data_IF_040190556137
#
_entry.id   IF_040190556137
#
_cell.length_a   1.000
_cell.length_b   1.000
_cell.length_c   1.000
_cell.angle_alpha   90.00
_cell.angle_beta   90.00
_cell.angle_gamma   90.00
#
_symmetry.space_group_name_H-M   'P 1'
#
loop_
_entity.id
_entity.type
_entity.pdbx_description
1 polymer ?
#
# COMPACT_ATOMS: atom_id res chain seq x y z
N UNK A 1 -24.38 -4.25 -1.57
CA UNK A 1 -25.25 -3.13 -1.28
C UNK A 1 -25.33 -1.84 -2.15
N UNK A 2 -26.42 -1.22 -2.11
CA UNK A 2 -27.18 -0.28 -2.23
C UNK A 2 -26.66 1.17 -2.06
N UNK A 3 -25.60 1.77 -2.27
CA UNK A 3 -24.87 2.90 -1.55
C UNK A 3 -26.51 4.17 -1.50
N UNK A 4 -26.22 4.71 -0.63
CA UNK A 4 -27.43 5.59 -0.32
C UNK A 4 -27.03 6.86 -1.08
N UNK A 5 -27.58 7.21 -2.51
CA UNK A 5 -26.86 8.73 -3.07
C UNK A 5 -28.42 9.94 -2.77
N UNK A 6 -27.34 10.80 -2.69
CA UNK A 6 -28.37 11.89 -1.98
C UNK A 6 -28.58 12.65 -2.95
N UNK A 7 -30.21 12.93 -3.92
CA UNK A 7 -29.67 13.88 -4.51
C UNK A 7 -29.79 15.64 -4.65
N UNK A 8 -29.45 15.80 -3.14
CA UNK A 8 -29.72 17.35 -3.07
C UNK A 8 -28.62 17.54 -2.51
N UNK A 9 -27.31 16.48 -2.50
CA UNK A 9 -26.00 16.75 -2.02
C UNK A 9 -25.66 18.03 -2.19
N UNK A 10 -25.83 19.03 -3.32
CA UNK A 10 -25.12 20.81 -3.24
C UNK A 10 -26.03 21.39 -2.29
N UNK A 11 -27.17 21.49 -1.62
CA UNK A 11 -27.69 21.90 -1.10
C UNK A 11 -27.62 21.45 0.84
N UNK A 12 -27.04 20.60 0.77
CA UNK A 12 -26.63 20.27 2.11
C UNK A 12 -25.48 21.22 2.62
N UNK A 13 -25.47 20.97 4.20
CA UNK A 13 -24.09 21.39 5.07
C UNK A 13 -23.68 19.75 5.69
N UNK A 14 -22.69 19.08 5.06
CA UNK A 14 -22.18 17.94 5.53
C UNK A 14 -21.63 18.39 6.86
N UNK A 15 -21.89 17.31 8.35
CA UNK A 15 -21.15 17.77 9.21
C UNK A 15 -19.60 17.34 9.30
N UNK A 16 -19.53 16.51 7.94
CA UNK A 16 -18.15 15.58 7.98
C UNK A 16 -18.36 14.93 6.54
N UNK A 17 -17.42 15.21 5.44
CA UNK A 17 -17.20 15.10 4.89
C UNK A 17 -15.93 14.06 4.43
N UNK A 18 -15.83 12.68 3.78
CA UNK A 18 -14.60 11.72 4.49
C UNK A 18 -14.20 11.77 2.50
N UNK A 19 -13.08 11.91 2.26
CA UNK A 19 -12.46 11.71 0.85
C UNK A 19 -11.55 10.76 0.59
N UNK A 20 -12.43 9.70 0.24
CA UNK A 20 -11.65 8.07 -0.22
C UNK A 20 -12.09 7.12 0.59
N UNK A 21 -13.40 6.15 0.42
CA UNK A 21 -13.18 5.20 0.91
C UNK A 21 -12.98 4.07 0.87
N UNK A 22 -11.30 4.25 1.04
CA UNK A 22 -10.35 3.30 1.73
C UNK A 22 -10.43 2.41 3.17
N UNK A 23 -9.02 2.03 3.47
CA UNK A 23 -8.72 1.60 5.02
C UNK A 23 -9.29 2.49 6.14
N UNK A 24 -8.75 3.72 5.62
CA UNK A 24 -8.92 4.54 6.46
C UNK A 24 -9.94 5.79 7.04
N UNK A 25 -10.58 5.90 5.28
CA UNK A 25 -11.63 6.50 5.23
C UNK A 25 -12.90 5.95 5.80
N UNK A 26 -12.60 4.32 5.50
CA UNK A 26 -14.06 4.13 6.50
C UNK A 26 -13.97 3.72 7.44
N UNK A 27 -12.76 3.19 8.07
CA UNK A 27 -12.59 3.27 9.75
C UNK A 27 -13.42 4.51 10.42
N UNK A 28 -12.78 5.95 9.52
CA UNK A 28 -13.49 6.94 10.36
C UNK A 28 -14.79 7.13 10.64
N UNK A 29 -15.31 6.97 9.19
CA UNK A 29 -16.96 6.54 8.93
C UNK A 29 -17.31 5.64 10.36
N UNK A 30 -16.78 4.79 10.39
CA UNK A 30 -17.58 3.85 11.34
C UNK A 30 -17.37 3.99 12.92
N UNK A 31 -16.11 5.00 13.44
CA UNK A 31 -16.14 5.37 14.79
C UNK A 31 -16.66 6.56 14.72
N UNK A 32 -17.09 7.45 13.81
CA UNK A 32 -17.88 8.33 13.76
C UNK A 32 -19.54 8.08 13.84
N UNK A 33 -19.85 7.25 13.06
CA UNK A 33 -21.80 7.16 13.05
C UNK A 33 -21.49 5.95 14.15
N UNK A 34 -20.62 5.37 14.67
CA UNK A 34 -21.20 4.50 16.16
C UNK A 34 -21.12 5.28 16.86
N UNK A 35 -20.47 6.44 17.39
CA UNK A 35 -20.86 7.55 18.48
C UNK A 35 -21.86 8.57 18.00
N UNK A 36 -21.73 9.03 16.84
CA UNK A 36 -22.65 10.14 16.42
C UNK A 36 -23.81 9.36 14.97
N UNK A 37 -24.78 8.66 15.63
CA UNK A 37 -25.52 8.22 14.51
C UNK A 37 -26.25 9.10 13.41
N UNK A 38 -26.56 10.03 14.04
CA UNK A 38 -26.70 11.45 13.58
C UNK A 38 -26.22 12.99 12.87
N UNK A 39 -25.04 12.01 12.25
CA UNK A 39 -23.97 13.43 12.31
C UNK A 39 -24.07 12.67 10.85
N UNK A 40 -24.14 13.79 9.93
CA UNK A 40 -24.87 14.41 8.22
C UNK A 40 -23.31 14.50 8.09
N UNK A 41 -23.20 12.44 7.39
CA UNK A 41 -21.85 12.36 6.66
C UNK A 41 -22.01 11.89 5.55
N UNK A 42 -20.80 12.39 4.66
CA UNK A 42 -20.24 12.06 3.01
C UNK A 42 -19.46 11.52 2.91
N UNK A 43 -19.42 10.30 2.17
CA UNK A 43 -18.40 9.49 1.63
C UNK A 43 -17.97 9.18 0.60
N UNK A 44 -16.92 10.15 -0.39
CA UNK A 44 -16.94 10.63 -1.66
C UNK A 44 -15.31 9.80 -2.27
N UNK A 45 -15.60 8.83 -3.24
CA UNK A 45 -14.72 8.28 -3.40
C UNK A 45 -14.77 7.60 -5.26
N UNK A 46 -13.25 7.91 -5.79
CA UNK A 46 -13.27 8.45 -7.37
C UNK A 46 -13.59 6.97 -7.92
N UNK A 47 -13.84 6.14 -7.18
CA UNK A 47 -13.87 4.34 -7.89
C UNK A 47 -15.39 4.34 -7.36
N UNK A 48 -15.80 3.27 -8.26
CA UNK A 48 -17.51 2.47 -8.20
C UNK A 48 -17.43 1.25 -7.42
N UNK A 49 -16.61 1.36 -6.28
CA UNK A 49 -16.89 0.61 -5.21
C UNK A 49 -15.93 0.81 -3.80
N UNK A 50 -16.25 1.11 -2.54
CA UNK A 50 -15.84 1.41 -1.25
C UNK A 50 -14.56 -0.24 -1.59
N UNK A 51 -13.35 0.43 -0.80
CA UNK A 51 -12.65 -0.72 -0.54
C UNK A 51 -11.56 -1.24 -1.42
N UNK A 52 -11.23 -1.10 -2.44
CA UNK A 52 -10.86 -1.82 -3.74
C UNK A 52 -9.13 -2.13 -3.17
N UNK A 53 -8.49 -1.36 -2.78
CA UNK A 53 -7.16 -1.68 -1.97
C UNK A 53 -7.39 -2.62 -1.08
N UNK A 54 -8.51 -2.35 0.09
CA UNK A 54 -8.33 -3.32 0.90
C UNK A 54 -8.58 -4.73 0.26
N UNK A 55 -9.19 -4.81 -0.84
CA UNK A 55 -10.11 -6.31 -1.48
C UNK A 55 -8.90 -6.72 -2.16
N UNK A 56 -7.70 -6.48 -2.76
CA UNK A 56 -6.80 -6.58 -3.26
C UNK A 56 -5.11 -7.19 -2.46
N UNK A 57 -5.14 -6.65 -1.29
CA UNK A 57 -4.61 -6.44 0.29
C UNK A 57 -4.02 -8.37 -0.17
N UNK A 58 -2.98 -8.42 0.65
CA UNK A 58 -2.67 -9.94 1.14
C UNK A 58 -3.05 -11.05 0.00
N UNK A 59 -2.63 -10.61 -1.29
CA UNK A 59 -3.67 -11.33 -2.65
C UNK A 59 -4.63 -11.70 -2.31
N UNK A 60 -5.81 -10.77 -2.19
CA UNK A 60 -7.02 -11.47 -1.47
C UNK A 60 -7.32 -11.75 -0.81
N UNK A 61 -6.52 -11.81 0.61
CA UNK A 61 -6.47 -12.67 2.03
C UNK A 61 -7.22 -11.50 3.12
N UNK A 62 -6.52 -10.23 2.79
CA UNK A 62 -6.25 -9.14 3.47
C UNK A 62 -5.46 -9.29 4.92
N UNK A 63 -4.39 -9.24 4.71
CA UNK A 63 -3.51 -8.95 5.57
C UNK A 63 -3.80 -7.73 6.83
N UNK A 64 -4.59 -7.41 7.53
CA UNK A 64 -5.44 -6.49 8.09
C UNK A 64 -4.18 -5.88 9.15
N UNK A 65 -3.33 -6.31 9.87
CA UNK A 65 -2.55 -6.13 10.98
C UNK A 65 -1.31 -7.34 11.08
N UNK A 66 -0.30 -7.07 11.73
CA UNK A 66 0.47 -7.93 12.52
C UNK A 66 0.21 -7.92 14.42
N UNK A 67 0.97 -9.14 14.61
CA UNK A 67 0.50 -9.06 16.23
C UNK A 67 1.44 -8.30 16.91
N UNK A 68 2.61 -7.66 15.74
CA UNK A 68 3.71 -6.76 16.43
C UNK A 68 3.52 -5.36 16.70
N UNK A 69 2.04 -5.09 15.83
CA UNK A 69 1.86 -3.75 15.90
C UNK A 69 1.25 -3.04 17.07
N UNK A 70 1.50 -2.08 17.74
CA UNK A 70 1.09 -1.59 18.61
C UNK A 70 -0.02 -1.21 19.26
N UNK A 71 -0.88 -0.57 17.61
CA UNK A 71 -2.31 -0.56 17.49
C UNK A 71 -3.08 -1.76 17.41
N UNK A 72 -2.83 -2.98 17.37
CA UNK A 72 -3.51 -4.18 16.96
C UNK A 72 -4.96 -4.19 17.73
N UNK A 73 -4.14 -4.33 19.28
CA UNK A 73 -5.50 -4.67 20.24
C UNK A 73 -6.66 -3.76 20.52
N UNK A 74 -6.11 -2.30 19.82
CA UNK A 74 -7.39 -1.67 19.92
C UNK A 74 -7.65 -1.67 18.43
N UNK A 75 -7.62 -1.68 17.27
CA UNK A 75 -8.08 -2.37 15.96
C UNK A 75 -8.63 -3.90 16.06
N UNK A 76 -8.48 -4.75 16.71
CA UNK A 76 -8.93 -5.78 16.95
C UNK A 76 -10.23 -5.81 17.33
N UNK A 77 -10.21 -4.95 18.64
CA UNK A 77 -11.87 -4.97 19.52
C UNK A 77 -12.74 -3.99 18.16
N UNK A 78 -12.50 -3.72 17.40
CA UNK A 78 -13.59 -2.75 16.44
C UNK A 78 -13.66 -3.57 15.38
N UNK A 79 -12.85 -4.45 14.83
CA UNK A 79 -13.12 -5.33 14.41
C UNK A 79 -14.02 -6.81 14.49
N UNK A 80 -13.89 -6.88 15.59
CA UNK A 80 -14.69 -7.51 16.10
C UNK A 80 -16.20 -7.09 16.81
N UNK A 81 -16.37 -5.78 16.42
CA UNK A 81 -17.73 -4.91 16.58
C UNK A 81 -18.28 -5.07 15.42
N UNK A 82 -17.28 -5.26 14.16
CA UNK A 82 -17.56 -5.29 12.97
C UNK A 82 -18.30 -6.47 12.39
N UNK A 83 -18.00 -7.59 13.36
CA UNK A 83 -18.48 -9.17 13.26
C UNK A 83 -17.01 -9.38 12.81
N UNK A 84 -15.88 -9.24 12.43
CA UNK A 84 -14.82 -9.80 11.63
C UNK A 84 -14.17 -10.23 12.86
N UNK A 85 -14.03 -11.68 12.14
CA UNK A 85 -13.48 -12.74 13.32
C UNK A 85 -11.92 -12.81 12.62
N UNK A 86 -10.88 -12.98 13.55
CA UNK A 86 -9.47 -13.06 13.44
C UNK A 86 -8.64 -13.88 13.60
N UNK A 87 -7.57 -14.46 12.53
CA UNK A 87 -6.50 -15.09 12.54
C UNK A 87 -5.14 -14.65 12.99
N UNK A 88 -3.89 -15.36 13.14
CA UNK A 88 -2.74 -14.73 13.10
C UNK A 88 -2.08 -16.37 12.66
N UNK A 89 -1.09 -15.71 11.60
CA UNK A 89 -0.05 -16.60 11.05
C UNK A 89 0.87 -16.97 11.67
N UNK A 90 2.38 -18.09 11.14
CA UNK A 90 4.01 -18.33 12.20
C UNK A 90 3.97 -16.67 11.88
N UNK A 91 4.29 -16.10 11.08
CA UNK A 91 5.02 -14.73 10.70
C UNK A 91 4.49 -13.77 11.78
N UNK A 92 3.40 -13.97 12.28
CA UNK A 92 2.28 -12.52 13.18
C UNK A 92 1.58 -11.79 12.49
N UNK A 93 1.21 -12.41 10.89
CA UNK A 93 0.55 -11.45 10.41
C UNK A 93 -1.29 -11.70 10.23
N UNK A 94 -1.74 -10.73 10.77
CA UNK A 94 -3.37 -10.91 10.76
C UNK A 94 -4.20 -11.10 9.69
N UNK A 95 -5.02 -12.20 9.81
CA UNK A 95 -6.17 -12.05 8.90
C UNK A 95 -7.33 -12.47 9.18
N UNK A 96 -8.51 -11.92 8.52
CA UNK A 96 -9.89 -12.40 8.78
C UNK A 96 -9.77 -13.89 8.60
N UNK A 97 -10.68 -14.56 9.29
CA UNK A 97 -10.80 -16.10 10.08
C UNK A 97 -11.10 -16.83 8.65
N UNK A 98 -11.95 -16.18 7.63
CA UNK A 98 -12.22 -16.58 5.98
C UNK A 98 -11.41 -16.52 4.97
N UNK A 99 -10.26 -15.81 5.38
CA UNK A 99 -9.03 -15.42 4.42
C UNK A 99 -9.43 -14.72 2.93
N UNK A 100 -10.44 -14.18 3.20
CA UNK A 100 -11.12 -13.20 2.19
C UNK A 100 -11.47 -11.87 2.20
N UNK A 101 -10.74 -11.24 1.73
CA UNK A 101 -10.62 -10.01 1.51
C UNK A 101 -11.72 -9.30 1.58
N UNK A 102 -13.03 -9.60 0.19
CA UNK A 102 -14.33 -8.62 0.33
C UNK A 102 -15.26 -8.98 2.03
N UNK A 103 -14.78 -9.40 2.64
CA UNK A 103 -15.66 -10.13 3.96
C UNK A 103 -15.16 -8.63 4.89
N UNK A 104 -13.82 -8.06 4.65
CA UNK A 104 -13.79 -7.16 5.39
C UNK A 104 -14.30 -5.76 4.64
N UNK A 105 -14.32 -5.56 3.68
CA UNK A 105 -14.57 -4.36 2.89
C UNK A 105 -16.05 -4.71 3.18
N UNK A 106 -17.25 -6.04 3.28
CA UNK A 106 -18.60 -5.92 3.84
C UNK A 106 -19.05 -5.58 4.96
N UNK A 107 -17.98 -5.89 6.09
CA UNK A 107 -17.80 -5.59 7.30
C UNK A 107 -17.70 -3.98 7.49
N UNK A 108 -16.90 -3.22 6.90
CA UNK A 108 -16.64 -2.21 7.41
C UNK A 108 -18.28 -1.59 6.25
N UNK A 109 -18.45 -1.58 5.35
CA UNK A 109 -19.70 -0.72 4.90
C UNK A 109 -20.84 -1.44 5.33
N UNK A 110 -21.22 -2.10 6.17
CA UNK A 110 -22.32 -2.85 6.34
C UNK A 110 -22.97 -2.07 7.55
N UNK A 111 -22.19 -0.60 8.11
CA UNK A 111 -22.74 -0.44 9.18
C UNK A 111 -22.82 1.46 8.97
N UNK A 112 -22.48 1.20 7.81
CA UNK A 112 -22.53 3.17 6.99
C UNK A 112 -24.02 3.51 5.91
N UNK A 113 -24.97 3.16 6.61
CA UNK A 113 -26.47 2.82 6.16
C UNK A 113 -26.91 4.02 6.13
N UNK A 114 -26.72 5.06 6.99
CA UNK A 114 -27.13 6.54 7.53
C UNK A 114 -25.90 7.54 6.42
N UNK A 115 -24.84 7.28 6.36
CA UNK A 115 -24.05 8.17 5.46
C UNK A 115 -24.50 8.09 4.02
N UNK A 116 -24.14 9.50 3.48
CA UNK A 116 -24.59 9.70 2.15
C UNK A 116 -23.22 9.40 1.32
N UNK A 117 -23.50 8.47 -0.44
CA UNK A 117 -22.19 8.00 -1.25
C UNK A 117 -22.44 9.06 -2.36
N UNK A 118 -20.86 9.36 -2.75
CA UNK A 118 -20.55 9.69 -3.80
C UNK A 118 -19.78 8.93 -4.23
N UNK A 119 -20.23 7.98 -5.26
CA UNK A 119 -19.08 6.94 -5.66
C UNK A 119 -18.45 7.88 -7.29
N UNK A 120 -17.64 6.74 -7.81
CA UNK A 120 -16.92 7.34 -9.15
C UNK A 120 -16.93 8.69 -9.36
N UNK A 121 -16.68 9.47 -8.13
CA UNK A 121 -16.74 10.53 -7.88
C UNK A 121 -15.52 11.25 -7.49
N UNK A 122 -14.93 11.92 -8.16
CA UNK A 122 -13.13 12.48 -7.71
C UNK A 122 -13.22 14.29 -7.52
N UNK A 123 -12.93 14.48 -6.02
CA UNK A 123 -12.85 16.16 -5.92
C UNK A 123 -11.43 16.79 -6.78
N UNK A 124 -11.94 17.68 -7.28
CA UNK A 124 -10.74 18.42 -8.35
C UNK A 124 -10.56 19.87 -7.84
N UNK A 125 -11.25 20.29 -6.68
CA UNK A 125 -10.19 21.50 -5.94
C UNK A 125 -11.06 21.41 -4.83
N UNK A 126 -10.61 22.06 -3.50
CA UNK A 126 -11.19 22.63 -2.39
C UNK A 126 -10.52 23.65 -1.82
N UNK A 127 -11.87 24.68 -0.99
CA UNK A 127 -11.27 25.74 -0.39
C UNK A 127 -11.82 25.80 0.67
N UNK A 128 -11.31 26.53 1.53
CA UNK A 128 -11.28 26.99 3.17
C UNK A 128 -12.64 28.30 3.22
N UNK A 129 -13.41 28.54 3.69
CA UNK A 129 -13.96 29.74 3.64
C UNK A 129 -15.30 30.09 4.60
N UNK A 130 -15.21 30.58 5.90
CA UNK A 130 -15.84 30.99 6.97
C UNK A 130 -16.04 29.83 7.65
N UNK A 131 -15.20 28.84 7.73
CA UNK A 131 -15.35 27.55 8.70
C UNK A 131 -16.13 26.70 7.73
N UNK A 132 -16.23 26.65 6.80
CA UNK A 132 -16.75 25.51 5.78
C UNK A 132 -15.91 25.50 4.66
N UNK A 133 -15.36 23.60 4.38
CA UNK A 133 -14.91 23.13 2.94
C UNK A 133 -15.92 23.30 2.12
N UNK A 134 -15.63 24.11 0.84
CA UNK A 134 -16.47 23.98 -0.60
C UNK A 134 -15.11 23.34 -1.30
N UNK A 135 -16.11 22.17 -2.26
CA UNK A 135 -14.80 21.00 -2.54
C UNK A 135 -15.99 21.32 -3.72
N UNK A 136 -15.12 20.67 -4.78
CA UNK A 136 -15.85 21.00 -6.24
C UNK A 136 -15.41 19.65 -6.92
N UNK A 137 -16.55 18.59 -7.11
CA UNK A 137 -16.32 17.09 -7.20
C UNK A 137 -16.71 16.62 -8.39
N UNK A 138 -16.38 15.77 -9.08
CA UNK A 138 -16.30 15.45 -10.80
C UNK A 138 -16.47 14.15 -10.86
N UNK A 139 -18.21 13.75 -10.85
CA UNK A 139 -18.21 11.99 -11.21
C UNK A 139 -18.08 12.15 -12.79
N UNK A 140 -17.43 10.95 -13.04
CA UNK A 140 -16.70 10.22 -13.99
C UNK A 140 -17.94 9.64 -15.01
N UNK A 141 -18.14 9.73 -16.13
CA UNK A 141 -19.49 8.79 -16.70
C UNK A 141 -18.92 7.10 -16.37
N UNK A 142 -19.79 6.68 -16.45
CA UNK A 142 -19.79 5.03 -16.09
C UNK A 142 -18.85 4.76 -17.50
N UNK A 143 -17.89 3.84 -17.23
CA UNK A 143 -16.89 3.18 -18.03
C UNK A 143 -17.75 1.94 -18.88
N UNK A 144 -18.14 2.27 -19.62
CA UNK A 144 -18.94 0.92 -21.06
C UNK A 144 -17.78 -0.43 -21.28
N UNK A 145 -17.72 -1.33 -19.93
CA UNK A 145 -16.84 -2.21 -20.66
C UNK A 145 -17.15 -2.84 -21.43
N UNK A 146 -16.34 -2.87 -22.93
CA UNK A 146 -16.88 -3.85 -23.53
C UNK A 146 -16.19 -5.23 -23.89
N UNK A 147 -17.40 -5.72 -23.53
CA UNK A 147 -17.24 -7.65 -23.55
C UNK A 147 -16.63 -7.84 -24.59
N UNK A 148 -15.58 -8.69 -24.62
CA UNK A 148 -15.33 -9.31 -25.35
C UNK A 148 -15.71 -10.41 -26.68
N UNK A 149 -15.33 -10.49 -27.72
CA UNK A 149 -15.94 -11.34 -28.60
C UNK A 149 -16.93 -12.23 -28.75
N UNK A 150 -18.22 -11.59 -28.91
CA UNK A 150 -19.27 -13.06 -29.26
C UNK A 150 -20.50 -12.35 -28.24
N UNK A 151 -21.62 -11.52 -28.59
CA UNK A 151 -22.85 -11.54 -28.24
C UNK A 151 -23.51 -10.29 -28.95
N UNK A 152 -24.60 -10.57 -29.50
CA UNK A 152 -25.71 -9.63 -30.10
C UNK A 152 -25.51 -8.44 -29.55
N UNK A 153 -25.46 -7.52 -30.37
CA UNK A 153 -25.33 -5.64 -29.77
C UNK A 153 -26.49 -5.52 -28.97
N UNK A 154 -26.31 -5.00 -27.85
CA UNK A 154 -26.92 -4.67 -27.32
C UNK A 154 -26.84 -2.97 -27.20
N UNK A 155 -27.89 -1.99 -27.22
CA UNK A 155 -28.03 -0.70 -27.16
C UNK A 155 -26.87 0.28 -26.20
N UNK A 156 -25.96 0.28 -26.94
CA UNK A 156 -24.56 1.58 -26.28
C UNK A 156 -25.65 2.49 -25.70
N UNK A 157 -25.82 2.51 -24.14
CA UNK A 157 -26.09 3.52 -23.45
C UNK A 157 -25.86 4.94 -23.91
N UNK A 158 -26.82 5.99 -24.07
CA UNK A 158 -26.62 7.31 -24.44
C UNK A 158 -24.93 7.63 -23.31
N UNK A 159 -23.76 8.44 -24.29
CA UNK A 159 -23.08 8.89 -23.07
C UNK A 159 -23.72 9.47 -22.64
N UNK A 160 -23.59 9.54 -21.12
CA UNK A 160 -23.92 10.54 -20.05
C UNK A 160 -22.64 11.17 -19.85
N UNK A 161 -23.08 12.46 -19.68
CA UNK A 161 -21.92 13.70 -19.53
C UNK A 161 -21.48 13.55 -18.13
N UNK A 162 -19.75 13.93 -17.75
CA UNK A 162 -19.60 14.00 -16.72
C UNK A 162 -20.87 15.02 -15.93
N UNK A 163 -21.17 14.53 -14.43
CA UNK A 163 -22.15 15.42 -13.67
C UNK A 163 -20.96 16.14 -12.76
N UNK A 164 -20.83 18.00 -12.53
CA UNK A 164 -20.22 18.41 -11.56
C UNK A 164 -21.06 18.55 -10.45
N UNK A 165 -20.40 18.61 -9.16
CA UNK A 165 -21.38 19.12 -7.69
C UNK A 165 -20.47 20.02 -7.26
N UNK A 166 -21.01 20.70 -6.05
CA UNK A 166 -20.32 21.65 -4.96
C UNK A 166 -20.34 21.15 -3.62
N UNK A 167 -19.39 20.67 -3.12
CA UNK A 167 -19.54 19.78 -1.27
C UNK A 167 -19.44 20.59 -0.80
N UNK A 168 -20.76 21.06 0.57
CA UNK A 168 -20.46 22.00 1.36
C UNK A 168 -19.91 21.04 2.97
N UNK A 169 -18.80 20.88 3.70
CA UNK A 169 -18.38 20.71 4.80
C UNK A 169 -17.80 21.14 5.60
N UNK A 170 -18.59 20.61 7.88
CA UNK A 170 -17.49 21.53 8.54
C UNK A 170 -16.35 21.08 8.82
N UNK A 171 -16.35 19.56 8.38
CA UNK A 171 -14.91 18.89 8.60
C UNK A 171 -15.18 18.10 7.31
N UNK A 172 -13.49 18.15 7.01
CA UNK A 172 -13.00 17.66 5.63
C UNK A 172 -11.71 16.11 5.84
N UNK A 173 -12.44 14.90 5.67
CA UNK A 173 -11.18 13.92 5.87
C UNK A 173 -10.98 13.82 4.51
N UNK A 174 -9.26 14.50 4.52
CA UNK A 174 -8.90 13.34 3.35
C UNK A 174 -8.01 12.06 3.70
N UNK A 175 -8.74 10.98 3.07
CA UNK A 175 -7.99 9.68 3.33
C UNK A 175 -7.92 9.10 1.63
N UNK A 176 -7.42 9.82 0.56
CA UNK A 176 -7.33 9.02 -0.22
C UNK A 176 -6.28 8.80 -1.04
N UNK A 177 -5.42 8.16 0.29
CA UNK A 177 -4.43 7.05 0.02
C UNK A 177 -2.68 7.92 -0.73
N UNK A 178 -2.03 6.96 -1.08
CA UNK A 178 -1.02 7.35 -1.75
C UNK A 178 -1.39 7.50 -3.21
N UNK A 179 0.08 7.33 -4.37
CA UNK A 179 0.19 6.94 -5.23
C UNK A 179 0.32 5.50 -6.27
N UNK A 180 0.64 4.58 -5.05
CA UNK A 180 0.78 2.87 -4.95
C UNK A 180 -0.19 2.28 -5.68
N UNK A 181 -0.29 1.92 -6.44
CA UNK A 181 -1.32 0.24 -7.43
C UNK A 181 -2.54 1.90 -7.27
N UNK A 182 -1.99 2.31 -8.96
CA UNK A 182 -3.06 3.60 -9.38
C UNK A 182 -4.53 2.77 -9.45
N UNK A 183 -4.18 1.15 -10.24
CA UNK A 183 -5.11 1.14 -10.77
C UNK A 183 -6.32 0.55 -9.60
N UNK A 184 -6.09 0.42 -8.54
CA UNK A 184 -6.93 0.23 -7.48
C UNK A 184 -7.52 1.27 -6.54
N UNK A 185 -6.73 2.18 -6.87
CA UNK A 185 -7.32 3.62 -5.89
C UNK A 185 -7.15 5.06 -6.94
N UNK A 186 -5.98 5.61 -6.23
CA UNK A 186 -5.82 7.22 -5.93
C UNK A 186 -4.87 7.08 -7.19
N UNK A 187 -4.27 8.30 -7.69
CA UNK A 187 -3.01 8.82 -8.32
C UNK A 187 -2.36 10.02 -7.92
N UNK A 188 -2.50 10.50 -6.14
CA UNK A 188 -2.04 11.36 -5.75
C UNK A 188 -2.60 12.58 -5.89
N UNK A 189 -4.12 12.42 -5.88
CA UNK A 189 -5.30 13.41 -6.41
C UNK A 189 -5.36 13.99 -4.61
N UNK A 190 -5.18 13.22 -3.76
CA UNK A 190 -5.30 13.86 -2.37
C UNK A 190 -4.05 14.92 -2.22
N UNK A 191 -2.83 14.34 -2.31
CA UNK A 191 -1.72 15.32 -2.76
C UNK A 191 -2.18 16.57 -2.99
N UNK A 192 -2.47 16.96 -4.26
CA UNK A 192 -3.18 18.33 -4.94
C UNK A 192 -3.61 18.70 -3.85
N UNK A 193 -4.62 18.46 -3.14
CA UNK A 193 -6.29 18.82 -2.42
C UNK A 193 -5.29 19.11 -1.43
N UNK A 194 -4.58 18.91 -0.52
CA UNK A 194 -3.28 19.03 0.30
C UNK A 194 -2.75 20.32 0.04
N UNK A 195 -1.94 20.80 -0.90
CA UNK A 195 -1.40 21.52 -1.44
C UNK A 195 -1.91 22.78 -1.68
N UNK A 196 -3.40 22.69 -2.23
CA UNK A 196 -4.61 23.72 -2.54
C UNK A 196 -4.89 24.29 -1.37
N UNK A 197 -4.75 23.88 0.24
CA UNK A 197 -5.23 23.92 1.55
C UNK A 197 -3.47 24.30 2.26
N UNK A 198 -2.61 25.04 1.44
CA UNK A 198 -1.41 25.15 1.75
C UNK A 198 -0.55 24.22 2.58
N UNK A 199 -0.90 22.82 2.59
CA UNK A 199 0.22 21.85 3.33
C UNK A 199 1.48 21.50 2.38
N UNK A 200 2.45 21.30 3.33
CA UNK A 200 3.98 20.69 2.37
C UNK A 200 3.31 19.46 2.40
N UNK A 201 3.69 19.02 0.84
CA UNK A 201 3.79 17.34 0.54
C UNK A 201 4.82 16.94 0.05
N UNK A 202 5.63 15.96 0.96
CA UNK A 202 6.97 15.36 -0.02
C UNK A 202 6.70 14.53 -1.13
N UNK A 203 7.11 15.02 -1.87
CA UNK A 203 7.11 14.12 -3.23
C UNK A 203 7.22 12.47 -3.25
N UNK A 204 6.15 11.82 -3.99
CA UNK A 204 6.13 10.54 -3.61
C UNK A 204 7.25 9.86 -4.31
N UNK A 205 7.39 8.92 -3.65
CA UNK A 205 8.36 7.87 -4.57
C UNK A 205 7.66 6.40 -3.82
N UNK A 206 7.40 5.42 -5.10
CA UNK A 206 7.64 4.29 -4.82
C UNK A 206 8.00 3.92 -3.73
N UNK A 207 7.74 2.40 -2.38
CA UNK A 207 8.18 1.70 -2.05
C UNK A 207 7.64 0.37 -1.57
N UNK A 208 8.13 -0.84 -1.01
CA UNK A 208 7.61 -1.93 -0.98
C UNK A 208 7.40 -2.68 -2.41
N UNK A 209 8.47 -2.27 -3.01
CA UNK A 209 8.39 -3.29 -5.08
C UNK A 209 9.39 -3.70 -5.28
N UNK A 210 9.18 -4.40 -6.22
CA UNK A 210 10.67 -5.31 -7.13
C UNK A 210 11.66 -4.17 -7.43
N UNK A 211 12.98 -4.88 -6.91
CA UNK A 211 14.22 -4.19 -7.44
C UNK A 211 14.49 -4.45 -9.14
N UNK A 212 14.53 -3.62 -9.72
CA UNK A 212 15.01 -3.61 -10.90
C UNK A 212 16.86 -3.81 -10.93
N UNK A 213 17.79 -4.48 -11.72
CA UNK A 213 18.77 -4.82 -11.72
C UNK A 213 19.79 -5.13 -13.15
N UNK A 214 21.23 -3.95 -13.07
CA UNK A 214 21.71 -4.12 -14.16
C UNK A 214 21.70 -4.90 -14.69
N UNK A 215 21.70 -7.18 -14.48
CA UNK A 215 22.13 -8.16 -14.73
C UNK A 215 20.50 -8.50 -15.13
N UNK A 216 20.38 -8.70 -15.77
CA UNK A 216 19.13 -9.29 -16.95
C UNK A 216 18.77 -10.60 -16.65
N UNK A 217 18.12 -10.69 -15.61
CA UNK A 217 17.41 -12.82 -15.35
C UNK A 217 16.86 -13.03 -16.11
N UNK A 218 16.62 -13.20 -16.94
CA UNK A 218 15.83 -13.70 -18.08
C UNK A 218 16.80 -14.25 -19.23
N UNK A 219 18.27 -13.10 -19.38
CA UNK A 219 19.64 -13.90 -20.16
C UNK A 219 20.32 -14.77 -19.19
N UNK A 220 20.33 -14.38 -18.02
CA UNK A 220 20.91 -15.35 -16.92
C UNK A 220 20.12 -17.05 -16.48
N UNK A 221 18.70 -17.30 -17.19
CA UNK A 221 18.05 -18.40 -17.22
C UNK A 221 17.66 -18.38 -15.91
N UNK A 222 17.38 -16.55 -15.40
CA UNK A 222 16.83 -17.49 -13.59
C UNK A 222 15.15 -17.11 -13.37
N UNK A 223 14.79 -16.30 -14.39
CA UNK A 223 13.38 -15.45 -14.62
C UNK A 223 12.68 -16.60 -13.78
N UNK A 224 11.53 -16.64 -13.03
CA UNK A 224 10.85 -17.56 -12.81
C UNK A 224 11.57 -18.58 -11.43
N UNK A 225 12.32 -18.35 -11.05
CA UNK A 225 13.37 -18.78 -10.04
C UNK A 225 12.65 -18.40 -8.61
N UNK A 226 12.51 -19.07 -7.60
CA UNK A 226 12.36 -18.88 -6.43
C UNK A 226 13.32 -19.70 -5.36
N UNK A 227 13.64 -18.45 -4.42
CA UNK A 227 14.97 -19.35 -3.24
C UNK A 227 15.30 -18.58 -2.14
N UNK A 228 15.13 -19.16 -1.39
CA UNK A 228 15.20 -18.96 0.03
C UNK A 228 16.44 -18.11 0.36
N UNK A 229 16.70 -16.87 0.86
CA UNK A 229 18.44 -16.80 1.53
C UNK A 229 18.08 -15.48 1.99
N UNK A 230 19.19 -15.17 2.65
CA UNK A 230 19.72 -14.01 3.68
C UNK A 230 19.76 -13.01 2.93
N UNK A 231 19.18 -11.54 2.63
CA UNK A 231 19.06 -10.72 1.42
C UNK A 231 20.03 -9.63 2.70
N UNK A 232 20.80 -9.08 2.16
CA UNK A 232 21.46 -7.67 2.42
C UNK A 232 21.57 -6.88 1.33
N UNK A 233 21.22 -5.14 2.29
CA UNK A 233 21.23 -4.27 0.90
C UNK A 233 22.25 -3.46 1.73
N UNK A 234 23.32 -3.32 0.49
CA UNK A 234 24.72 -2.01 0.48
C UNK A 234 24.65 -1.08 0.14
N UNK A 235 25.24 -0.08 0.23
CA UNK A 235 25.82 0.86 -0.28
C UNK A 235 27.04 0.71 -0.28
N UNK A 236 27.21 0.83 -1.84
CA UNK A 236 29.26 0.49 -1.89
C UNK A 236 29.49 -0.60 -0.71
N UNK A 237 30.08 -0.65 0.49
CA UNK A 237 30.77 -1.77 0.91
C UNK A 237 29.78 -1.17 2.48
N UNK A 238 29.20 -0.57 2.69
CA UNK A 238 28.17 -0.22 3.98
C UNK A 238 27.13 -1.33 3.57
N UNK A 239 26.48 -1.93 4.95
CA UNK A 239 25.49 -2.72 5.04
C UNK A 239 24.37 -1.81 5.62
N UNK A 240 23.33 -2.06 4.82
CA UNK A 240 22.45 -0.83 5.21
C UNK A 240 20.96 -1.25 5.67
N UNK A 241 20.81 -2.69 5.36
CA UNK A 241 20.28 -3.49 6.23
C UNK A 241 20.09 -5.00 5.60
N UNK A 242 19.27 -5.94 6.48
CA UNK A 242 19.43 -7.39 6.05
C UNK A 242 18.10 -8.14 6.46
N UNK A 243 17.61 -9.22 5.86
CA UNK A 243 16.53 -9.51 6.12
C UNK A 243 16.49 -11.38 5.46
N UNK A 244 16.15 -11.94 6.12
CA UNK A 244 15.84 -13.64 5.64
C UNK A 244 14.29 -13.88 5.09
N UNK A 245 14.49 -14.81 3.69
CA UNK A 245 13.34 -14.76 3.33
C UNK A 245 13.33 -15.33 1.84
N UNK A 246 12.51 -15.11 1.42
CA UNK A 246 11.96 -15.93 -0.10
C UNK A 246 12.27 -15.15 -1.11
N UNK A 247 13.34 -15.12 -1.61
CA UNK A 247 13.52 -13.82 -2.98
C UNK A 247 12.81 -14.66 -4.29
N UNK A 248 12.49 -13.93 -5.69
CA UNK A 248 12.09 -14.36 -6.36
C UNK A 248 12.58 -13.78 -7.60
N UNK A 249 13.48 -14.44 -8.67
CA UNK A 249 14.03 -13.60 -9.73
C UNK A 249 13.04 -13.11 -10.65
N UNK A 250 13.02 -12.29 -11.33
CA UNK A 250 11.95 -11.77 -12.33
C UNK A 250 12.53 -11.41 -13.13
N UNK A 251 11.54 -10.95 -15.12
CA UNK A 251 12.40 -10.41 -15.55
C UNK A 251 12.85 -9.67 -15.57
N UNK A 252 12.33 -8.52 -14.28
CA UNK A 252 13.41 -6.69 -14.35
C UNK A 252 13.88 -7.09 -13.52
N UNK A 253 14.37 -8.28 -12.70
CA UNK A 253 14.96 -7.86 -11.68
C UNK A 253 14.61 -9.20 -10.42
N UNK A 254 14.87 -8.91 -9.11
CA UNK A 254 14.25 -9.06 -7.69
C UNK A 254 13.50 -8.80 -7.07
N UNK A 255 12.76 -9.88 -6.42
CA UNK A 255 10.88 -9.31 -5.98
C UNK A 255 11.28 -10.60 -4.62
N UNK A 256 9.99 -10.09 -4.23
CA UNK A 256 9.63 -10.92 -2.23
C UNK A 256 9.40 -10.50 -1.12
N UNK A 257 8.99 -10.60 -0.73
CA UNK A 257 8.83 -9.69 0.89
C UNK A 257 9.66 -8.93 1.16
N UNK A 258 11.14 -9.77 1.58
CA UNK A 258 12.86 -9.63 1.87
C UNK A 258 13.17 -8.15 1.11
N UNK A 259 12.57 -8.27 -0.03
CA UNK A 259 13.02 -7.52 -1.21
C UNK A 259 12.72 -6.37 -1.12
N UNK A 260 11.35 -6.04 -1.21
CA UNK A 260 10.58 -5.49 -0.93
C UNK A 260 10.62 -4.23 0.62
N UNK A 261 11.04 -5.34 1.53
CA UNK A 261 11.10 -4.52 2.56
C UNK A 261 12.84 -3.85 2.45
N UNK A 262 13.76 -4.04 2.05
CA UNK A 262 14.94 -3.46 1.89
C UNK A 262 14.80 -1.98 0.39
N UNK A 263 13.60 -1.77 -0.17
CA UNK A 263 13.13 -0.54 -0.50
C UNK A 263 13.34 0.53 0.37
N UNK A 264 13.10 0.40 1.52
CA UNK A 264 12.44 1.44 2.46
C UNK A 264 13.77 1.91 3.38
N UNK A 265 15.32 1.51 2.92
CA UNK A 265 16.61 1.49 3.46
C UNK A 265 17.65 2.69 2.43
N UNK A 266 16.76 2.25 0.98
CA UNK A 266 17.61 3.23 0.10
C UNK A 266 17.31 4.33 0.20
N UNK A 267 17.85 5.44 0.55
CA UNK A 267 17.81 7.59 0.15
C UNK A 267 16.66 7.47 -0.48
N UNK A 268 16.25 8.39 0.44
CA UNK A 268 15.15 8.87 -0.44
C UNK A 268 15.19 9.87 -1.36
N UNK A 269 16.38 11.09 -1.37
CA UNK A 269 17.11 11.41 -2.68
C UNK A 269 17.83 10.60 -3.69
N UNK A 270 17.94 9.80 -3.49
CA UNK A 270 18.89 8.96 -3.73
C UNK A 270 18.03 7.85 -5.27
N UNK A 271 16.77 7.66 -4.25
CA UNK A 271 15.00 7.40 -5.17
C UNK A 271 14.85 8.51 -6.16
N UNK A 272 14.78 9.42 -5.64
CA UNK A 272 14.17 10.40 -6.06
C UNK A 272 14.68 10.86 -7.35
N UNK A 273 16.31 10.99 -7.23
CA UNK A 273 17.22 11.40 -8.35
C UNK A 273 17.49 10.65 -9.40
N UNK A 274 17.40 9.10 -9.01
CA UNK A 274 17.21 8.00 -10.30
C UNK A 274 18.52 7.31 -9.78
N UNK A 275 18.96 7.59 -8.32
CA UNK A 275 20.76 7.44 -8.62
C UNK A 275 21.12 5.57 -7.39
N UNK A 276 20.98 4.91 -8.09
CA UNK A 276 21.42 3.89 -7.59
C UNK A 276 22.99 2.77 -7.93
N UNK A 277 23.82 3.75 -8.55
CA UNK A 277 24.77 2.98 -9.17
C UNK A 277 25.78 2.81 -7.90
N UNK A 278 25.35 3.13 -6.41
CA UNK A 278 26.29 3.00 -5.39
C UNK A 278 25.81 1.49 -4.80
N UNK A 279 24.27 1.12 -4.98
CA UNK A 279 23.59 0.53 -4.07
C UNK A 279 23.45 -1.38 -4.62
N UNK A 280 23.45 -1.76 -3.90
CA UNK A 280 23.76 -3.72 -4.45
C UNK A 280 22.91 -4.13 -3.44
N UNK A 281 22.16 -5.49 -4.00
CA UNK A 281 22.02 -6.48 -3.09
C UNK A 281 22.56 -7.92 -3.28
N UNK A 282 22.61 -8.10 -2.56
CA UNK A 282 23.73 -10.01 -1.68
C UNK A 282 22.95 -10.42 -1.16
N UNK A 283 23.29 -11.98 -1.89
CA UNK A 283 22.41 -12.89 -1.58
C UNK A 283 23.28 -14.16 -0.90
N UNK A 284 22.85 -14.59 0.46
CA UNK A 284 23.24 -15.58 1.11
C UNK A 284 22.77 -16.35 1.33
N UNK A 285 22.91 -17.43 0.39
CA UNK A 285 22.06 -19.13 0.09
C UNK A 285 21.86 -19.89 1.19
N UNK A 286 23.01 -19.73 2.18
CA UNK A 286 23.28 -20.63 3.07
C UNK A 286 23.68 -19.86 4.71
N UNK A 287 23.03 -18.92 5.01
CA UNK A 287 23.16 -18.08 6.02
C UNK A 287 23.68 -19.15 7.13
N UNK A 288 23.12 -20.52 7.44
CA UNK A 288 23.47 -21.22 8.45
C UNK A 288 25.24 -21.57 8.76
N UNK A 289 25.49 -21.80 7.80
CA UNK A 289 26.98 -22.36 7.22
C UNK A 289 28.20 -20.81 7.15
N UNK A 290 29.18 -20.99 7.40
CA UNK A 290 30.25 -20.43 7.36
C UNK A 290 31.03 -21.03 6.18
N UNK A 291 31.45 -19.82 5.76
CA UNK A 291 32.38 -20.34 4.24
C UNK A 291 33.35 -21.42 4.05
N UNK A 292 33.83 -21.76 5.26
CA UNK A 292 34.56 -22.86 5.37
C UNK A 292 33.58 -23.97 5.14
N UNK A 293 33.35 -24.10 6.46
CA UNK A 293 31.66 -25.63 6.22
C UNK A 293 31.32 -25.62 4.69
N UNK A 294 31.20 -24.44 4.26
CA UNK A 294 30.46 -24.70 2.33
C UNK A 294 31.59 -25.16 1.71
N UNK A 295 32.40 -24.65 1.98
CA UNK A 295 34.01 -25.27 1.20
C UNK A 295 34.21 -26.89 0.97
N UNK A 296 34.07 -27.30 2.69
CA UNK A 296 34.28 -28.58 2.98
C UNK A 296 33.00 -29.45 2.61
N UNK A 297 31.86 -28.79 2.89
CA UNK A 297 30.48 -29.52 2.06
C UNK A 297 30.58 -30.18 0.27
N UNK A 298 31.13 -28.60 -0.03
CA UNK A 298 31.25 -29.07 -2.04
C UNK A 298 32.41 -29.90 -2.33
N UNK A 299 33.72 -29.75 -1.52
CA UNK A 299 34.69 -30.92 -2.22
C UNK A 299 34.75 -32.59 -1.34
N UNK A 300 33.87 -32.43 -0.50
CA UNK A 300 33.19 -33.89 -0.51
C UNK A 300 32.06 -34.03 -1.26
N UNK A 301 31.30 -33.08 -1.51
CA UNK A 301 29.97 -33.49 -2.88
C UNK A 301 30.89 -32.94 -3.95
N UNK A 302 31.72 -32.97 -4.61
CA UNK A 302 32.04 -32.65 -5.85
C UNK A 302 31.76 -32.04 -6.37
N UNK A 303 31.00 -30.66 -6.04
CA UNK A 303 30.14 -29.47 -6.10
C UNK A 303 29.07 -29.71 -6.26
N UNK A 304 28.59 -30.92 -6.15
CA UNK A 304 26.93 -30.77 -6.22
C UNK A 304 26.15 -30.05 -5.17
N UNK A 305 25.17 -29.16 -6.19
CA UNK A 305 23.89 -28.13 -5.50
C UNK A 305 22.91 -28.67 -5.75
N UNK A 306 22.44 -29.97 -5.80
CA UNK A 306 21.35 -30.59 -6.37
C UNK A 306 20.35 -30.58 -5.03
N UNK A 307 20.96 -30.28 -3.58
CA UNK A 307 20.02 -30.45 -2.31
C UNK A 307 20.03 -28.93 -1.55
N UNK A 308 20.75 -27.61 -2.35
CA UNK A 308 21.11 -26.36 -2.00
C UNK A 308 20.09 -25.64 -3.02
N UNK A 309 20.05 -25.26 -4.28
CA UNK A 309 19.65 -24.93 -4.92
C UNK A 309 18.86 -25.16 -5.91
N UNK A 310 18.25 -24.40 -6.63
CA UNK A 310 16.71 -24.80 -7.81
C UNK A 310 17.81 -24.93 -8.84
N UNK A 311 17.53 -25.91 -9.76
CA UNK A 311 18.60 -26.45 -10.86
C UNK A 311 19.49 -25.18 -11.70
N UNK A 312 18.36 -23.99 -12.23
CA UNK A 312 18.32 -23.05 -13.09
C UNK A 312 19.65 -22.15 -12.20
N UNK A 313 19.60 -21.96 -10.51
CA UNK A 313 20.58 -20.95 -10.31
C UNK A 313 21.67 -21.93 -9.85
N UNK A 314 21.53 -23.11 -9.63
CA UNK A 314 22.80 -24.18 -9.95
C UNK A 314 23.64 -24.06 -10.78
N UNK A 315 23.35 -23.49 -11.90
CA UNK A 315 23.53 -23.89 -13.17
C UNK A 315 23.85 -22.41 -13.48
N UNK A 316 23.55 -21.10 -13.13
CA UNK A 316 24.26 -20.11 -13.13
C UNK A 316 25.54 -19.89 -12.43
N UNK A 317 25.25 -20.09 -10.90
CA UNK A 317 26.42 -20.37 -9.57
C UNK A 317 27.56 -21.36 -10.22
N UNK A 318 27.51 -22.31 -11.02
CA UNK A 318 28.94 -22.77 -11.77
C UNK A 318 29.23 -22.30 -12.77
N UNK A 319 28.49 -21.61 -13.57
CA UNK A 319 28.72 -20.54 -14.51
C UNK A 319 29.99 -19.12 -14.41
N UNK A 320 30.09 -18.52 -12.69
CA UNK A 320 30.40 -17.54 -12.57
C UNK A 320 31.42 -17.46 -11.70
N UNK A 321 31.63 -19.03 -10.81
CA UNK A 321 32.60 -19.47 -9.62
C UNK A 321 33.67 -19.90 -10.30
N UNK A 322 33.88 -20.98 -11.33
CA UNK A 322 34.57 -21.09 -11.59
C UNK A 322 35.24 -22.59 -11.00
N UNK A 323 35.44 -22.52 -10.23
CA UNK A 323 36.23 -23.79 -8.71
C UNK A 323 35.37 -23.97 -7.54
N UNK A 324 35.45 -25.06 -6.92
CA UNK A 324 35.07 -25.12 -5.50
C UNK A 324 35.16 -24.04 -4.28
N UNK A 325 36.42 -23.11 -4.06
CA UNK A 325 36.61 -22.05 -3.56
C UNK A 325 35.47 -20.56 -3.77
N UNK A 326 35.51 -20.64 -5.79
CA UNK A 326 34.24 -19.82 -6.53
C UNK A 326 33.35 -20.13 -5.97
N UNK A 327 32.75 -20.97 -5.75
CA UNK A 327 31.75 -21.70 -5.41
C UNK A 327 31.04 -21.43 -4.13
N UNK A 328 31.83 -21.68 -3.07
CA UNK A 328 31.25 -21.57 -1.80
C UNK A 328 31.11 -19.68 -1.68
N UNK A 329 31.96 -19.06 -2.04
CA UNK A 329 32.05 -17.27 -2.20
C UNK A 329 30.67 -17.43 -3.01
N UNK A 330 30.40 -18.14 -3.70
CA UNK A 330 29.05 -17.52 -5.10
C UNK A 330 28.11 -17.71 -3.60
N UNK A 331 28.15 -18.92 -3.46
CA UNK A 331 26.89 -19.26 -2.68
C UNK A 331 26.74 -18.40 -1.09
N UNK A 332 27.69 -17.79 -0.63
CA UNK A 332 28.01 -16.59 0.50
C UNK A 332 27.70 -15.48 0.07
N UNK A 333 27.88 -14.62 -0.85
CA UNK A 333 28.01 -14.05 -1.33
C UNK A 333 27.54 -13.46 -2.80
N UNK A 334 26.43 -14.02 -3.54
CA UNK A 334 26.23 -13.72 -5.01
C UNK A 334 25.57 -12.16 -5.00
N UNK A 335 26.15 -11.24 -5.60
CA UNK A 335 25.90 -9.80 -5.71
C UNK A 335 24.92 -9.25 -7.10
N UNK A 336 23.73 -8.46 -7.39
CA UNK A 336 23.19 -8.08 -7.67
C UNK A 336 23.06 -6.30 -7.72
N UNK A 337 23.34 -5.50 -9.26
CA UNK A 337 23.85 -4.17 -9.05
C UNK A 337 22.36 -3.44 -9.29
N UNK A 338 21.87 -2.73 -8.36
CA UNK A 338 20.49 -2.09 -8.48
C UNK A 338 21.12 -1.12 -9.81
N UNK A 339 19.40 -1.02 -10.53
CA UNK A 339 19.27 -0.30 -11.63
C UNK A 339 18.46 0.63 -11.41
N UNK A 340 17.63 0.17 -10.60
CA UNK A 340 16.40 1.04 -10.32
C UNK A 340 15.08 0.48 -9.48
N UNK A 341 14.22 1.24 -9.18
CA UNK A 341 12.56 0.47 -8.58
C UNK A 341 11.88 0.45 -9.42
N UNK A 342 10.66 -0.64 -9.29
CA UNK A 342 9.84 -0.96 -9.82
C UNK A 342 8.74 0.18 -9.97
N UNK A 343 8.15 0.83 -11.07
CA UNK A 343 7.32 1.71 -11.05
C UNK A 343 6.12 1.88 -10.15
N UNK A 344 5.16 2.56 -9.89
CA UNK A 344 3.91 2.78 -9.00
C UNK A 344 2.61 1.95 -9.31
N UNK A 345 2.19 0.95 -10.20
CA UNK A 345 2.03 0.02 -10.71
C UNK A 345 2.05 -1.37 -9.99
N UNK A 346 3.38 -1.53 -9.64
CA UNK A 346 3.66 -2.57 -8.87
C UNK A 346 4.54 -2.08 -7.33
N UNK A 347 4.16 -1.03 -7.03
CA UNK A 347 4.39 -0.62 -5.87
C UNK A 347 3.48 -0.61 -4.89
N UNK A 348 4.02 -1.23 -3.80
CA UNK A 348 2.76 -1.81 -2.93
C UNK A 348 2.30 -1.09 -1.27
N UNK A 349 3.34 0.25 -1.33
CA UNK A 349 3.31 1.55 -1.00
C UNK A 349 3.62 2.84 -1.35
N UNK A 350 3.35 4.03 -0.65
CA UNK A 350 3.92 5.23 -1.24
C UNK A 350 4.97 5.68 -0.42
N UNK A 351 5.79 5.89 -0.38
CA UNK A 351 6.75 6.46 0.31
C UNK A 351 6.69 8.34 0.33
N UNK A 352 6.77 9.21 1.23
CA UNK A 352 6.81 10.43 0.84
C UNK A 352 4.91 10.89 0.80
N UNK A 353 4.60 12.30 0.73
CA UNK A 353 3.00 12.34 1.54
C UNK A 353 2.60 13.66 2.29
N UNK A 354 2.17 13.89 3.05
CA UNK A 354 1.47 15.07 3.78
C UNK A 354 2.42 14.82 4.81
N UNK A 355 3.45 16.10 5.10
CA UNK A 355 4.16 16.19 5.94
C UNK A 355 3.57 15.95 7.38
N UNK A 356 4.54 15.01 8.33
CA UNK A 356 3.78 14.97 9.65
C UNK A 356 3.82 16.27 10.46
N UNK A 357 4.74 17.00 10.34
CA UNK A 357 4.86 18.48 11.22
C UNK A 357 3.58 18.99 10.71
N UNK A 358 2.69 18.70 9.86
CA UNK A 358 1.58 19.59 9.28
C UNK A 358 0.50 19.49 9.62
N UNK A 359 0.11 18.13 10.56
CA UNK A 359 -0.90 17.64 11.37
C UNK A 359 -0.90 17.10 12.85
N UNK A 360 -1.61 16.80 13.40
CA UNK A 360 -1.11 16.83 14.87
C UNK A 360 -1.75 14.80 14.99
N UNK A 361 -0.16 14.29 15.24
CA UNK A 361 -0.70 13.25 15.29
C UNK A 361 -1.13 11.80 16.24
N UNK A 362 -1.91 12.46 17.29
CA UNK A 362 -2.80 12.32 18.22
C UNK A 362 -4.38 12.22 17.53
N UNK A 363 -4.51 13.10 17.14
CA UNK A 363 -5.88 13.54 16.30
C UNK A 363 -5.81 13.48 14.53
N UNK A 364 -4.81 13.84 14.04
CA UNK A 364 -4.81 13.53 12.60
C UNK A 364 -4.96 15.00 12.22
N UNK A 365 -5.70 15.97 13.08
CA UNK A 365 -6.14 17.49 12.72
C UNK A 365 -5.17 18.21 12.03
N UNK A 366 -4.76 19.17 10.72
CA UNK A 366 -4.22 19.82 10.61
C UNK A 366 -4.18 20.80 11.85
N UNK A 367 -2.80 21.50 11.70
CA UNK A 367 -2.17 22.54 12.62
C UNK A 367 -2.58 23.49 12.03
N UNK A 368 -2.75 23.76 10.50
CA UNK A 368 -3.47 25.10 9.62
C UNK A 368 -4.74 25.50 9.55
N UNK A 369 -5.19 24.06 9.43
CA UNK A 369 -6.71 24.41 9.04
C UNK A 369 -7.56 23.84 10.28
N UNK A 370 -8.31 23.71 11.06
CA UNK A 370 -9.16 23.76 12.36
C UNK A 370 -10.61 22.86 11.01
N UNK A 371 -10.37 21.41 11.20
CA UNK A 371 -11.61 20.66 10.78
C UNK A 371 -11.06 19.92 9.60
N UNK A 372 -10.07 20.22 9.43
CA UNK A 372 -9.25 19.50 8.29
C UNK A 372 -8.38 18.39 8.65
N UNK A 373 -8.27 16.89 8.40
CA UNK A 373 -8.06 15.60 8.86
C UNK A 373 -7.19 15.16 7.55
N UNK A 374 -5.98 14.55 7.95
CA UNK A 374 -5.21 13.65 7.19
C UNK A 374 -5.14 12.06 7.36
N UNK A 375 -5.81 11.14 6.76
CA UNK A 375 -5.69 9.82 7.76
C UNK A 375 -5.07 8.75 6.24
N UNK A 376 -4.12 7.53 6.86
CA UNK A 376 -3.98 6.62 6.37
C UNK A 376 -2.95 7.02 5.28
N UNK A 377 -2.76 6.66 4.10
CA UNK A 377 -1.02 6.37 3.11
C UNK A 377 -0.72 8.00 2.45
N UNK A 378 -2.54 8.50 2.81
CA UNK A 378 -1.77 10.29 2.30
C UNK A 378 -0.92 10.97 3.09
N UNK A 379 -0.26 10.68 4.17
CA UNK A 379 0.94 11.15 5.41
C UNK A 379 1.98 10.37 5.07
N UNK A 380 3.00 10.99 5.08
CA UNK A 380 4.82 10.43 5.02
C UNK A 380 4.55 9.43 5.69
N UNK A 381 4.80 8.04 5.12
CA UNK A 381 4.72 6.79 6.19
C UNK A 381 4.49 5.69 5.35
N UNK A 382 5.49 5.02 5.25
CA UNK A 382 6.25 3.69 5.10
C UNK A 382 6.05 2.61 6.07
N UNK A 383 5.45 1.81 6.45
CA UNK A 383 5.83 0.60 7.63
C UNK A 383 6.65 -0.40 6.63
N UNK A 384 7.01 -1.41 7.23
CA UNK A 384 7.22 -2.74 6.73
C UNK A 384 5.81 -3.85 5.41
N UNK A 385 6.22 -4.39 4.71
CA UNK A 385 5.61 -5.86 4.36
C UNK A 385 5.07 -6.37 5.53
N UNK A 386 3.85 -6.71 5.42
CA UNK A 386 3.58 -7.76 6.66
C UNK A 386 2.52 -7.05 7.67
N UNK A 387 1.62 -6.22 7.38
CA UNK A 387 -0.02 -5.92 7.93
C UNK A 387 0.14 -4.39 8.65
N UNK A 388 1.53 -3.50 8.69
CA UNK A 388 1.98 -2.46 9.15
C UNK A 388 1.14 -1.31 8.64
N UNK A 389 1.41 -1.10 6.88
CA UNK A 389 0.63 -0.33 6.27
C UNK A 389 -1.07 -0.41 6.43
N UNK A 390 -1.45 -1.19 6.30
CA UNK A 390 -3.15 -1.27 6.90
C UNK A 390 -3.21 -0.59 8.27
N UNK A 391 -2.34 -1.62 9.00
CA UNK A 391 -2.82 -0.96 10.87
C UNK A 391 -2.79 0.59 10.89
N UNK A 392 -1.48 0.98 10.50
CA UNK A 392 -1.38 2.81 10.04
C UNK A 392 -2.60 3.39 9.50
N UNK A 393 -3.24 2.79 8.76
CA UNK A 393 -4.53 3.17 8.13
C UNK A 393 -5.36 2.80 9.08
N UNK A 394 -5.82 1.81 9.68
CA UNK A 394 -6.21 1.90 10.77
C UNK A 394 -6.32 2.41 11.67
N UNK A 395 -5.32 2.95 12.53
CA UNK A 395 -5.33 3.67 13.34
C UNK A 395 -5.36 5.40 13.33
N UNK A 396 -5.05 5.43 12.08
CA UNK A 396 -5.12 7.18 11.60
C UNK A 396 -6.43 7.12 11.43
N UNK A 397 -7.36 6.13 11.14
CA UNK A 397 -8.97 6.60 10.82
C UNK A 397 -9.63 6.54 12.18
N UNK A 398 -8.95 5.67 12.95
CA UNK A 398 -10.07 5.48 14.15
C UNK A 398 -9.38 7.18 15.02
N UNK A 399 -8.20 7.54 15.06
CA UNK A 399 -7.94 8.72 15.87
C UNK A 399 -8.53 9.90 15.07
N UNK A 400 -8.75 9.91 13.89
CA UNK A 400 -9.13 11.25 13.40
C UNK A 400 -10.94 11.01 13.76
N UNK A 401 -11.69 9.76 13.69
CA UNK A 401 -12.96 9.68 14.14
C UNK A 401 -13.38 10.04 15.32
N UNK A 402 -12.27 9.48 16.73
CA UNK A 402 -12.71 9.95 17.96
C UNK A 402 -12.60 11.12 17.87
N UNK A 403 -11.51 11.97 17.42
CA UNK A 403 -11.37 13.63 17.66
C UNK A 403 -12.71 13.96 17.04
N UNK A 404 -12.82 14.30 15.78
CA UNK A 404 -14.02 14.75 15.20
C UNK A 404 -15.45 14.34 16.11
N UNK A 405 -16.00 13.11 16.51
CA UNK A 405 -16.73 12.70 17.52
C UNK A 405 -16.88 13.55 18.87
N UNK A 406 -15.40 14.11 19.37
CA UNK A 406 -15.30 14.50 20.93
C UNK A 406 -15.44 16.43 20.21
N UNK A 407 -15.90 16.95 19.04
CA UNK A 407 -15.79 17.98 18.41
C UNK A 407 -17.31 18.07 17.93
N UNK A 408 -18.01 17.50 17.80
CA UNK A 408 -19.61 17.23 17.04
C UNK A 408 -20.62 17.57 18.39
#
# INVERSE_FOLDING_TARGET
MDFKFNPDIEKELYDVCIVGAGASGLMAANVILREKPDCKLLIVDAKDRPGRKIAASGNGKCNLSNIKSEGWSIASAFFEYLGVLTKSDEEGRIYPYSEYAPDVVEALTSKLESADWLLSCRLTSVKYAKGVFIAAARQDAPSVKSKGKGGKSKQVPKEQKPKNFSIKARRLVLACGGTAAPQLGTRGDGFALAKQLAHAVREPVPALCGIMTEQNMKKLGLSGVRQKALVSLTRRSDLLAQEAGEVQFTDYGLSGICIFNMTRFIDYEDILKGRFSDYSIKLDFLPEFDEKQVEGFLERSQGSLCSILKPQLAGYMKAISGKTAGLANALKCTSFDIAGLCDWDKAQVTRGGVNQSEFDPDTMESKKLKGLYFTGEIVDFDGACGGFNLQHAWDTGMKCGQDIVAKL
#
